data_IF_162216435650
#
_entry.id   IF_162216435650
#
_cell.length_a   1.000
_cell.length_b   1.000
_cell.length_c   1.000
_cell.angle_alpha   90.00
_cell.angle_beta   90.00
_cell.angle_gamma   90.00
#
_symmetry.space_group_name_H-M   'P 1'
#
loop_
_entity.id
_entity.type
_entity.pdbx_description
1 polymer ?
#
# COMPACT_ATOMS: atom_id res chain seq x y z
N UNK A 1 -7.70 4.71 -26.85
CA UNK A 1 -7.52 5.81 -26.70
C UNK A 1 -5.57 6.13 -26.50
N UNK A 2 -5.23 7.18 -27.37
CA UNK A 2 -3.81 7.19 -27.45
C UNK A 2 -3.28 8.44 -26.87
N UNK A 3 -2.33 7.94 -25.61
CA UNK A 3 -1.99 9.00 -24.92
C UNK A 3 -1.17 9.50 -25.73
N UNK A 4 -1.35 11.37 -25.43
CA UNK A 4 -0.62 11.85 -26.04
C UNK A 4 0.70 12.55 -25.25
N UNK A 5 1.93 11.99 -25.11
CA UNK A 5 2.82 11.99 -24.29
C UNK A 5 3.60 13.69 -24.47
N UNK A 6 3.74 14.14 -23.00
CA UNK A 6 3.66 15.52 -22.79
C UNK A 6 5.46 15.76 -22.20
N UNK A 7 5.93 16.46 -22.09
CA UNK A 7 7.19 17.29 -21.67
C UNK A 7 6.56 17.72 -20.07
N UNK A 8 7.20 16.88 -19.49
CA UNK A 8 6.72 17.46 -17.70
C UNK A 8 7.99 18.33 -17.26
N UNK A 9 8.13 19.57 -16.78
CA UNK A 9 8.89 20.59 -16.05
C UNK A 9 8.15 20.22 -14.74
N UNK A 10 8.87 20.34 -13.78
CA UNK A 10 8.69 20.29 -12.27
C UNK A 10 9.60 21.37 -11.33
N UNK A 11 9.15 22.35 -10.69
CA UNK A 11 9.77 23.13 -10.12
C UNK A 11 11.15 22.96 -9.09
N UNK A 12 10.81 22.14 -7.81
CA UNK A 12 11.53 21.28 -7.58
C UNK A 12 10.83 19.97 -6.90
N UNK A 13 11.38 18.98 -6.54
CA UNK A 13 11.31 17.73 -5.85
C UNK A 13 11.52 17.10 -4.72
N UNK A 14 11.05 17.49 -3.78
CA UNK A 14 11.30 16.59 -2.08
C UNK A 14 10.49 15.37 -1.75
N UNK A 15 11.53 14.42 -2.00
CA UNK A 15 10.76 13.52 -1.26
C UNK A 15 11.49 13.12 0.19
N UNK A 16 10.85 13.04 1.29
CA UNK A 16 11.50 12.71 2.41
C UNK A 16 11.65 10.87 2.48
N UNK A 17 11.01 10.36 2.11
CA UNK A 17 10.82 9.27 2.36
C UNK A 17 10.15 8.29 1.07
N UNK A 18 10.80 6.97 0.57
CA UNK A 18 10.05 5.92 0.15
C UNK A 18 10.52 4.58 0.96
N UNK A 19 9.22 3.73 0.91
CA UNK A 19 9.17 2.70 1.66
C UNK A 19 9.04 1.70 0.48
N UNK A 20 8.06 0.60 1.42
CA UNK A 20 7.94 -0.72 1.29
C UNK A 20 7.31 -0.72 -0.06
N UNK A 21 7.70 -1.03 -1.38
CA UNK A 21 7.52 -1.26 -2.82
C UNK A 21 6.52 -0.03 -3.15
N UNK A 22 7.65 1.22 -2.58
CA UNK A 22 7.06 2.77 -2.99
C UNK A 22 8.13 3.05 -4.64
N UNK A 23 7.42 3.51 -5.23
CA UNK A 23 8.07 3.49 -6.58
C UNK A 23 8.18 5.66 -6.31
N UNK A 24 9.29 6.34 -7.04
CA UNK A 24 9.58 7.76 -7.12
C UNK A 24 10.44 7.59 -8.75
N UNK A 25 9.26 7.56 -10.06
CA UNK A 25 9.85 8.00 -11.64
C UNK A 25 9.78 9.45 -12.00
N UNK A 26 10.87 9.36 -12.44
CA UNK A 26 11.09 10.70 -13.61
C UNK A 26 11.42 9.83 -14.72
N UNK A 27 10.30 10.73 -15.98
CA UNK A 27 10.00 10.06 -17.37
C UNK A 27 9.45 9.47 -17.80
N UNK A 28 9.54 8.76 -19.00
CA UNK A 28 8.19 7.91 -19.62
C UNK A 28 8.35 6.69 -19.53
N UNK A 29 7.47 5.59 -19.02
CA UNK A 29 7.02 4.34 -19.37
C UNK A 29 6.67 3.61 -20.27
N UNK A 30 7.20 2.75 -21.26
CA UNK A 30 6.02 1.76 -22.03
C UNK A 30 5.37 0.81 -21.61
N UNK A 31 5.91 0.48 -20.39
CA UNK A 31 5.43 -0.96 -19.54
C UNK A 31 4.41 -0.84 -18.52
N UNK A 32 3.71 -1.72 -18.15
CA UNK A 32 3.38 -1.44 -16.65
C UNK A 32 4.06 -1.34 -15.53
N UNK A 33 3.49 0.15 -14.79
CA UNK A 33 4.31 0.11 -13.50
C UNK A 33 3.94 -0.44 -12.57
N UNK A 34 4.42 -1.60 -11.78
CA UNK A 34 3.56 -2.41 -10.95
C UNK A 34 4.20 -2.31 -9.62
N UNK A 35 3.44 -1.92 -8.71
CA UNK A 35 3.70 -2.63 -6.84
C UNK A 35 2.94 -3.34 -6.20
N UNK A 36 3.80 -4.52 -5.63
CA UNK A 36 3.25 -5.52 -4.75
C UNK A 36 3.18 -5.36 -3.56
N UNK A 37 2.53 -5.01 -2.35
CA UNK A 37 3.11 -5.63 -1.37
C UNK A 37 1.75 -6.14 -0.85
N UNK A 38 2.81 -7.51 0.70
CA UNK A 38 1.73 -8.26 1.37
C UNK A 38 2.01 -8.67 2.02
N UNK A 39 1.55 -7.89 3.46
CA UNK A 39 2.21 -7.85 4.88
C UNK A 39 1.21 -8.36 5.68
N UNK A 40 1.94 -9.67 6.68
CA UNK A 40 1.04 -9.67 7.84
C UNK A 40 1.93 -9.77 9.21
N UNK A 41 1.42 -8.74 9.75
CA UNK A 41 1.90 -8.10 11.03
C UNK A 41 1.31 -8.19 12.20
N UNK A 42 2.35 -9.31 13.25
CA UNK A 42 1.97 -9.78 14.21
C UNK A 42 2.45 -8.99 15.50
N UNK A 43 1.85 -8.53 16.75
CA UNK A 43 2.26 -7.62 17.73
C UNK A 43 1.58 -8.50 18.99
N UNK A 44 2.55 -8.98 19.60
CA UNK A 44 2.03 -9.59 21.00
C UNK A 44 2.63 -8.68 22.03
N UNK A 45 2.02 -9.56 23.17
CA UNK A 45 2.39 -8.91 24.68
C UNK A 45 3.92 -9.74 25.23
N UNK A 46 3.82 -11.02 24.67
CA UNK A 46 5.30 -11.78 24.84
C UNK A 46 5.81 -12.06 23.70
N UNK A 47 7.18 -12.35 22.77
CA UNK A 47 7.62 -12.15 21.92
C UNK A 47 7.96 -13.32 21.74
N UNK A 48 7.04 -14.45 21.64
CA UNK A 48 6.85 -15.74 20.83
C UNK A 48 7.48 -16.03 19.87
N UNK A 49 7.84 -16.57 19.11
CA UNK A 49 8.12 -16.83 17.46
C UNK A 49 8.35 -18.66 17.21
N UNK A 50 7.07 -19.30 16.41
CA UNK A 50 7.11 -20.22 15.90
C UNK A 50 7.31 -19.75 14.36
N UNK A 51 7.79 -20.65 13.88
CA UNK A 51 7.62 -20.83 12.23
C UNK A 51 6.74 -20.78 10.98
N UNK A 52 5.64 -21.34 11.84
CA UNK A 52 4.41 -21.71 10.45
C UNK A 52 3.31 -21.00 11.82
N UNK A 53 3.31 -19.89 11.79
CA UNK A 53 2.54 -18.75 12.53
C UNK A 53 1.58 -18.56 11.41
N UNK A 54 1.10 -18.19 10.99
CA UNK A 54 0.82 -16.79 10.12
C UNK A 54 1.09 -17.69 8.66
N UNK A 55 -0.18 -17.82 7.80
CA UNK A 55 -0.20 -17.67 6.21
C UNK A 55 -1.08 -17.19 5.65
N UNK A 56 -0.88 -16.45 4.63
CA UNK A 56 -2.10 -15.34 3.75
C UNK A 56 -2.81 -16.16 3.51
N UNK A 57 -3.12 -17.80 3.12
CA UNK A 57 -4.24 -18.30 2.95
C UNK A 57 -5.23 -18.56 3.93
N UNK A 58 -4.68 -18.13 5.12
CA UNK A 58 -5.84 -18.06 6.01
C UNK A 58 -6.28 -16.78 6.29
N UNK A 59 -5.99 -15.09 5.32
CA UNK A 59 -7.11 -14.33 5.66
C UNK A 59 -8.11 -14.23 4.05
N UNK A 60 -8.82 -14.33 4.12
CA UNK A 60 -9.54 -13.54 2.92
C UNK A 60 -9.06 -12.42 2.33
N UNK A 61 -8.51 -11.89 3.02
CA UNK A 61 -8.08 -10.05 1.62
C UNK A 61 -6.94 -11.02 1.18
N UNK A 62 -6.28 -11.80 1.34
CA UNK A 62 -5.20 -12.61 0.41
C UNK A 62 -5.93 -13.07 -0.61
N UNK A 63 -6.86 -13.45 -0.97
CA UNK A 63 -7.28 -14.04 -1.95
C UNK A 63 -8.70 -13.32 -2.32
N UNK A 64 -9.48 -12.49 -2.01
CA UNK A 64 -10.72 -11.94 -2.54
C UNK A 64 -9.92 -11.12 -3.93
N UNK A 65 -10.87 -10.97 -4.75
CA UNK A 65 -10.55 -10.46 -6.18
C UNK A 65 -10.84 -8.76 -5.68
N UNK A 66 -9.66 -7.82 -6.29
CA UNK A 66 -9.76 -6.89 -6.55
C UNK A 66 -10.88 -5.81 -7.39
N UNK A 67 -11.40 -4.73 -6.32
CA UNK A 67 -12.30 -4.20 -7.29
C UNK A 67 -11.73 -3.40 -8.08
N UNK A 68 -12.03 -4.10 -9.37
CA UNK A 68 -11.85 -2.75 -10.63
C UNK A 68 -13.11 -1.78 -10.27
N UNK A 69 -12.68 -0.26 -10.89
CA UNK A 69 -13.66 0.36 -11.19
C UNK A 69 -14.24 0.23 -12.20
N UNK A 70 -15.80 0.10 -12.53
CA UNK A 70 -16.99 -0.33 -13.46
C UNK A 70 -16.42 1.10 -14.76
N UNK A 71 -16.01 0.21 -15.73
CA UNK A 71 -16.12 0.66 -17.03
C UNK A 71 -15.61 2.35 -17.28
N UNK A 72 -15.70 3.34 -18.35
CA UNK A 72 -14.93 4.32 -18.24
C UNK A 72 -16.29 5.21 -17.98
N UNK A 73 -15.94 6.09 -17.39
CA UNK A 73 -17.09 6.86 -16.76
C UNK A 73 -17.90 7.68 -17.56
N UNK A 74 -19.26 8.03 -17.59
CA UNK A 74 -20.21 8.51 -18.48
C UNK A 74 -19.53 9.98 -19.05
N UNK A 75 -18.63 10.38 -18.45
CA UNK A 75 -18.46 11.87 -18.43
C UNK A 75 -16.57 12.17 -19.50
N UNK A 76 -17.24 12.76 -20.70
CA UNK A 76 -15.87 12.97 -21.13
C UNK A 76 -14.70 14.58 -21.02
N UNK A 77 -13.37 14.50 -20.05
CA UNK A 77 -12.47 15.33 -20.13
C UNK A 77 -11.80 15.78 -21.61
N UNK A 78 -12.23 16.89 -21.92
CA UNK A 78 -11.65 17.55 -23.17
C UNK A 78 -10.62 18.53 -22.39
N UNK A 79 -9.13 18.23 -22.33
CA UNK A 79 -8.27 19.30 -22.16
C UNK A 79 -7.58 19.93 -23.13
N UNK A 80 -7.72 20.87 -23.40
CA UNK A 80 -7.24 21.84 -24.88
C UNK A 80 -6.05 22.53 -23.82
N UNK A 81 -4.57 22.11 -24.52
CA UNK A 81 -3.49 22.99 -24.01
C UNK A 81 -2.84 23.17 -25.52
N UNK A 82 -2.78 24.17 -25.93
CA UNK A 82 -1.63 24.62 -26.86
C UNK A 82 -0.14 24.49 -27.27
N UNK A 83 0.06 22.81 -27.33
CA UNK A 83 1.55 22.54 -26.98
C UNK A 83 2.34 22.56 -26.25
N UNK A 84 1.81 23.55 -25.11
CA UNK A 84 3.02 23.54 -24.09
C UNK A 84 3.43 22.40 -23.12
N UNK A 85 4.62 22.41 -22.43
CA UNK A 85 4.68 21.42 -21.39
C UNK A 85 3.95 21.75 -20.49
N UNK A 86 3.57 20.70 -19.77
CA UNK A 86 2.90 20.20 -18.37
C UNK A 86 3.59 21.02 -17.31
N UNK A 87 3.91 22.32 -17.12
CA UNK A 87 4.46 22.90 -15.80
C UNK A 87 3.89 22.59 -14.12
N UNK A 88 4.34 21.75 -13.51
CA UNK A 88 4.53 21.31 -12.08
C UNK A 88 5.12 22.48 -11.06
N UNK A 89 4.75 22.58 -10.13
CA UNK A 89 5.17 23.72 -9.46
C UNK A 89 6.21 22.75 -8.52
N UNK A 90 6.47 23.24 -7.28
CA UNK A 90 6.73 22.60 -6.42
C UNK A 90 6.32 21.49 -5.56
N UNK A 91 6.88 20.01 -5.81
CA UNK A 91 6.18 19.00 -5.10
C UNK A 91 7.29 18.47 -3.66
N UNK A 92 6.53 18.24 -3.08
CA UNK A 92 6.57 17.58 -1.43
C UNK A 92 6.08 17.05 -1.03
N UNK A 93 7.11 15.54 -0.95
CA UNK A 93 6.08 14.38 -0.48
C UNK A 93 6.95 13.77 0.57
N UNK A 94 6.21 13.47 1.90
CA UNK A 94 6.49 13.41 3.04
C UNK A 94 6.77 11.37 3.03
N UNK A 95 6.14 10.94 2.13
CA UNK A 95 6.35 9.78 1.80
C UNK A 95 6.10 8.73 0.61
N UNK A 96 6.49 8.23 0.29
CA UNK A 96 5.47 7.22 -0.99
C UNK A 96 5.97 5.73 -0.16
N UNK A 97 4.98 4.77 0.08
CA UNK A 97 4.76 3.95 0.83
C UNK A 97 4.17 2.83 0.35
N UNK A 98 4.55 1.78 0.37
CA UNK A 98 3.24 0.59 0.57
C UNK A 98 2.53 0.67 -0.79
N UNK A 99 3.37 0.35 -1.95
CA UNK A 99 2.76 0.24 -3.14
C UNK A 99 2.19 1.24 -3.56
N UNK A 100 2.67 2.28 -3.62
CA UNK A 100 2.42 3.65 -4.27
C UNK A 100 3.21 4.22 -4.94
N UNK A 101 3.14 5.03 -5.89
CA UNK A 101 3.95 5.52 -7.08
C UNK A 101 3.60 6.76 -7.21
N UNK A 102 4.74 8.15 -7.24
CA UNK A 102 4.94 8.79 -7.79
C UNK A 102 5.69 9.25 -8.95
N UNK A 103 4.88 10.05 -10.25
CA UNK A 103 5.35 10.00 -11.37
C UNK A 103 5.99 11.26 -12.04
N UNK A 104 6.37 11.76 -12.29
CA UNK A 104 6.74 12.87 -13.55
C UNK A 104 7.03 12.49 -15.18
N UNK A 105 6.19 12.13 -16.31
CA UNK A 105 6.54 11.77 -17.24
C UNK A 105 5.02 11.13 -18.23
N UNK A 106 4.87 10.77 -18.98
CA UNK A 106 4.08 9.94 -19.65
C UNK A 106 4.29 8.45 -19.32
N UNK A 107 3.04 8.07 -19.38
CA UNK A 107 2.72 6.60 -19.02
C UNK A 107 1.40 5.78 -19.61
N UNK A 108 1.57 4.24 -19.79
CA UNK A 108 0.90 3.35 -20.04
C UNK A 108 0.57 2.61 -18.24
N UNK A 109 -0.47 1.35 -18.39
CA UNK A 109 -1.15 1.09 -17.10
C UNK A 109 0.03 1.14 -15.92
N UNK A 110 -0.64 1.96 -14.83
CA UNK A 110 0.31 1.61 -13.27
C UNK A 110 -0.42 1.38 -12.96
N UNK A 111 -0.20 0.14 -11.92
CA UNK A 111 -0.91 -0.70 -11.08
C UNK A 111 -0.50 -1.26 -9.71
N UNK A 112 -1.05 -0.98 -8.79
CA UNK A 112 -0.57 -0.90 -7.33
C UNK A 112 -1.50 -2.13 -6.52
N UNK A 113 -1.15 -2.74 -6.11
CA UNK A 113 -2.20 -3.65 -4.92
C UNK A 113 -1.27 -3.74 -3.45
N UNK A 114 -1.48 -3.46 -2.56
CA UNK A 114 -0.75 -3.83 -0.99
C UNK A 114 -1.88 -4.82 -0.51
N UNK A 115 -1.50 -5.88 0.23
CA UNK A 115 -2.68 -6.61 1.45
C UNK A 115 -1.42 -7.05 2.77
N UNK A 116 -2.42 -6.03 3.13
CA UNK A 116 -1.83 -5.51 4.94
C UNK A 116 -2.82 -5.98 6.34
N UNK A 117 -2.46 -6.94 7.23
CA UNK A 117 -2.83 -7.12 8.11
C UNK A 117 -2.44 -7.05 9.41
N UNK A 118 -3.08 -6.48 9.98
CA UNK A 118 -1.81 -6.37 11.20
C UNK A 118 -2.92 -6.84 12.73
N UNK A 119 -2.20 -7.72 13.27
CA UNK A 119 -2.69 -8.40 14.50
C UNK A 119 -2.70 -8.27 16.23
N UNK A 120 -3.39 -8.18 16.87
CA UNK A 120 -2.75 -7.76 18.26
C UNK A 120 -2.71 -9.14 18.83
N UNK A 121 -1.89 -9.79 19.72
CA UNK A 121 -2.37 -10.69 20.38
C UNK A 121 -1.72 -9.91 22.17
N UNK A 122 -3.37 -9.41 23.09
CA UNK A 122 -3.00 -9.35 24.14
C UNK A 122 -3.23 -10.52 24.95
N UNK A 123 -2.35 -10.64 25.98
CA UNK A 123 -3.11 -11.84 27.19
C UNK A 123 -4.26 -10.89 28.10
N UNK A 124 -4.93 -12.20 27.92
CA UNK A 124 -6.34 -12.09 28.34
C UNK A 124 -5.88 -12.56 30.02
N UNK A 125 -4.96 -11.20 31.07
CA UNK A 125 -5.20 -11.38 32.43
C UNK A 125 -6.42 -11.63 32.75
N UNK A 126 -7.30 -12.81 33.19
CA UNK A 126 -8.25 -12.73 33.57
C UNK A 126 -8.23 -13.63 34.59
N UNK A 127 -7.82 -14.10 35.66
CA UNK A 127 -8.10 -14.57 36.67
C UNK A 127 -8.85 -16.04 36.53
N UNK A 128 -7.28 -16.75 37.17
CA UNK A 128 -6.98 -17.87 37.41
C UNK A 128 -7.06 -17.79 38.89
N UNK A 129 -8.11 -17.43 39.82
CA UNK A 129 -8.42 -17.14 41.23
C UNK A 129 -9.49 -18.34 42.09
N UNK A 130 -9.77 -19.66 40.80
CA UNK A 130 -10.14 -20.35 41.32
C UNK A 130 -9.77 -21.66 41.96
N UNK A 131 -8.95 -21.98 41.51
CA UNK A 131 -7.84 -23.08 41.87
C UNK A 131 -6.80 -23.31 43.52
N UNK A 132 -6.99 -21.88 43.86
CA UNK A 132 -6.81 -22.13 45.60
C UNK A 132 -7.44 -22.27 46.74
N UNK A 133 -8.35 -23.05 46.54
CA UNK A 133 -9.51 -22.54 48.32
C UNK A 133 -10.46 -24.06 48.13
N UNK A 134 -9.24 -24.56 47.66
CA UNK A 134 -10.02 -26.38 47.70
C UNK A 134 -9.01 -27.47 48.25
N UNK A 135 -7.67 -27.32 48.90
CA UNK A 135 -7.06 -28.62 50.06
C UNK A 135 -7.53 -28.94 50.67
N UNK A 136 -8.43 -30.10 51.25
CA UNK A 136 -8.96 -30.78 52.24
C UNK A 136 -7.79 -31.36 52.83
N UNK A 137 -6.84 -30.82 54.09
CA UNK A 137 -5.91 -31.63 55.00
C UNK A 137 -6.44 -31.21 57.00
N UNK A 138 -6.86 -32.98 57.43
CA UNK A 138 -6.59 -32.98 58.38
C UNK A 138 -7.06 -32.33 59.91
#
# INVERSE_FOLDING_TARGET
MTLTCRLVTAGFVYVNTVSSSGIVQFGDAAGATTSTNRLIAVQRAVPIYDKDETRFSAYPLFYKLKLQPGGEPPARLNSSSAGSPIRVGNVCVLGISTSSVLRFGCSGPIGGESRIVNIRQFNDLQFNNRDAEQQPGY
#
